data_IF_804820268235
#
_entry.id   IF_804820268235
#
_cell.length_a   1.000
_cell.length_b   1.000
_cell.length_c   1.000
_cell.angle_alpha   90.00
_cell.angle_beta   90.00
_cell.angle_gamma   90.00
#
_symmetry.space_group_name_H-M   'P 1'
#
loop_
_entity.id
_entity.type
_entity.pdbx_description
1 polymer ?
#
# COMPACT_ATOMS: atom_id res chain seq x y z
N UNK A 1 -7.48 -20.30 -10.76
CA UNK A 1 -7.26 -19.30 -11.96
C UNK A 1 -8.58 -19.25 -13.33
N UNK A 2 -8.99 -17.84 -12.99
CA UNK A 2 -9.98 -17.67 -14.25
C UNK A 2 -9.34 -17.49 -15.09
N UNK A 3 -9.67 -17.80 -16.37
CA UNK A 3 -9.76 -17.48 -17.59
C UNK A 3 -10.72 -17.16 -18.22
N UNK A 4 -10.98 -15.34 -18.18
CA UNK A 4 -12.06 -14.64 -19.06
C UNK A 4 -11.31 -14.21 -20.24
N UNK A 5 -11.28 -14.33 -21.65
CA UNK A 5 -11.04 -13.80 -22.95
C UNK A 5 -11.01 -12.46 -22.88
N UNK A 6 -10.42 -12.27 -21.93
CA UNK A 6 -10.64 -10.13 -21.89
C UNK A 6 -11.72 -9.59 -22.22
N UNK A 7 -13.13 -10.05 -21.38
CA UNK A 7 -14.16 -9.38 -21.26
C UNK A 7 -14.61 -9.66 -20.04
N UNK A 8 -14.13 -9.62 -18.79
CA UNK A 8 -14.32 -9.70 -17.77
C UNK A 8 -16.16 -9.09 -17.62
N UNK A 9 -17.39 -9.44 -16.68
CA UNK A 9 -18.11 -8.52 -16.26
C UNK A 9 -17.36 -7.64 -15.37
N UNK A 10 -17.72 -6.48 -15.31
CA UNK A 10 -17.77 -5.31 -14.85
C UNK A 10 -17.50 -5.10 -13.20
N UNK A 11 -17.21 -5.91 -12.42
CA UNK A 11 -16.95 -6.53 -11.47
C UNK A 11 -15.67 -7.42 -10.76
N UNK A 12 -14.34 -7.55 -11.25
CA UNK A 12 -13.45 -8.33 -11.15
C UNK A 12 -12.85 -7.25 -9.65
N UNK A 13 -12.22 -8.27 -8.71
CA UNK A 13 -11.46 -7.65 -7.61
C UNK A 13 -10.64 -8.61 -7.04
N UNK A 14 -9.58 -8.25 -6.54
CA UNK A 14 -8.43 -8.94 -5.94
C UNK A 14 -8.03 -8.72 -4.68
N UNK A 15 -7.74 -9.56 -3.81
CA UNK A 15 -7.12 -9.05 -2.80
C UNK A 15 -5.66 -10.22 -2.61
N UNK A 16 -4.26 -9.92 -2.43
CA UNK A 16 -3.62 -10.39 -2.03
C UNK A 16 -2.68 -9.78 -0.85
N UNK A 17 -2.54 -10.88 -0.16
CA UNK A 17 -1.78 -10.75 1.36
C UNK A 17 -0.52 -11.79 1.04
N UNK A 18 0.33 -11.22 1.41
CA UNK A 18 1.49 -11.95 1.78
C UNK A 18 1.92 -11.55 2.97
N UNK A 19 3.11 -12.71 3.55
CA UNK A 19 3.33 -12.63 4.62
C UNK A 19 5.10 -12.98 4.52
N UNK A 20 6.38 -12.33 5.43
CA UNK A 20 7.43 -13.02 5.08
C UNK A 20 8.23 -13.78 6.14
N UNK A 21 8.37 -15.12 5.64
CA UNK A 21 9.09 -16.04 6.62
C UNK A 21 10.46 -14.87 7.56
N UNK A 22 11.18 -14.75 6.72
CA UNK A 22 12.36 -13.90 7.18
C UNK A 22 11.89 -12.43 8.02
N UNK A 23 10.64 -11.99 7.88
CA UNK A 23 10.13 -10.36 8.52
C UNK A 23 8.99 -11.30 8.48
N UNK A 24 8.66 -11.78 10.11
CA UNK A 24 7.09 -12.09 10.51
C UNK A 24 6.24 -10.70 10.73
N UNK A 25 7.14 -9.87 11.12
CA UNK A 25 6.47 -8.80 11.81
C UNK A 25 6.45 -7.38 10.58
N UNK A 26 6.19 -8.09 9.25
CA UNK A 26 5.80 -7.26 7.73
C UNK A 26 4.97 -8.09 7.38
N UNK A 27 3.56 -7.78 6.81
CA UNK A 27 2.41 -7.66 5.71
C UNK A 27 2.59 -7.22 4.80
N UNK A 28 2.92 -7.27 3.72
CA UNK A 28 2.41 -7.00 2.30
C UNK A 28 0.96 -7.20 1.34
N UNK A 29 0.09 -6.00 1.06
CA UNK A 29 -1.44 -6.10 0.68
C UNK A 29 -1.40 -5.35 -0.05
N UNK A 30 -2.15 -6.16 -1.53
CA UNK A 30 -2.61 -5.49 -2.46
C UNK A 30 -3.87 -5.90 -2.68
N UNK A 31 -5.25 -4.69 -3.10
CA UNK A 31 -6.36 -4.57 -3.30
C UNK A 31 -6.52 -3.82 -4.81
N UNK A 32 -6.86 -4.40 -5.68
CA UNK A 32 -7.31 -4.06 -6.91
C UNK A 32 -8.95 -4.34 -7.28
N UNK A 33 -9.52 -3.63 -8.21
CA UNK A 33 -10.66 -3.93 -8.83
C UNK A 33 -10.94 -2.92 -9.96
N UNK A 34 -12.02 -3.40 -10.76
CA UNK A 34 -11.89 -2.77 -12.27
C UNK A 34 -13.49 -2.04 -11.68
N UNK A 35 -13.41 -0.58 -12.22
CA UNK A 35 -14.05 0.68 -11.79
C UNK A 35 -15.00 0.44 -13.50
N UNK A 36 -15.90 1.00 -13.61
CA UNK A 36 -16.99 1.29 -14.15
C UNK A 36 -16.88 2.69 -14.68
N UNK A 37 -17.04 3.22 -13.66
CA UNK A 37 -16.59 4.86 -12.81
C UNK A 37 -15.98 5.39 -11.96
N UNK A 38 -15.55 6.73 -12.24
CA UNK A 38 -14.60 7.24 -10.95
C UNK A 38 -15.15 7.74 -9.86
N UNK A 39 -14.74 6.33 -8.93
CA UNK A 39 -15.28 7.06 -7.68
C UNK A 39 -15.35 8.65 -7.03
N UNK A 40 -16.49 9.75 -6.73
CA UNK A 40 -16.03 10.93 -6.88
C UNK A 40 -16.56 11.04 -5.47
N UNK A 41 -17.31 10.55 -4.53
CA UNK A 41 -17.47 10.44 -3.00
C UNK A 41 -15.68 10.06 -2.42
N UNK A 42 -15.04 9.38 -2.90
CA UNK A 42 -13.40 9.21 -2.69
C UNK A 42 -12.71 9.72 -3.02
N UNK A 43 -12.35 10.29 -2.38
CA UNK A 43 -10.70 11.52 -3.46
C UNK A 43 -9.72 10.37 -3.03
N UNK A 44 -8.84 10.45 -4.57
CA UNK A 44 -7.60 10.46 -4.86
C UNK A 44 -6.51 10.18 -3.04
N UNK A 45 -5.62 9.43 -3.16
CA UNK A 45 -4.44 9.27 -1.82
C UNK A 45 -4.09 10.90 -1.44
N UNK A 46 -3.80 10.87 -2.68
CA UNK A 46 -2.77 12.51 -3.26
C UNK A 46 -3.83 13.29 -2.12
N UNK A 47 -5.23 13.69 -2.59
CA UNK A 47 -5.52 14.67 -2.03
C UNK A 47 -6.46 14.48 -0.27
N UNK A 48 -6.56 12.93 0.07
CA UNK A 48 -6.63 13.09 1.54
C UNK A 48 -5.50 12.77 2.75
N UNK A 49 -4.26 12.58 1.62
CA UNK A 49 -3.27 11.85 2.61
C UNK A 49 -2.94 12.97 4.04
N UNK A 50 -2.94 14.60 3.35
CA UNK A 50 -2.66 15.37 4.53
C UNK A 50 -3.68 15.34 5.81
N UNK A 51 -4.98 15.32 5.10
CA UNK A 51 -6.30 15.40 6.36
C UNK A 51 -5.86 14.01 7.53
N UNK A 52 -5.22 12.65 6.69
CA UNK A 52 -5.38 11.64 7.19
C UNK A 52 -4.03 11.99 8.30
N UNK A 53 -3.40 12.04 7.94
CA UNK A 53 -1.85 12.31 8.47
C UNK A 53 -2.06 13.14 9.78
N UNK A 54 -2.56 14.38 9.62
CA UNK A 54 -3.03 15.35 10.60
C UNK A 54 -3.74 14.53 11.35
N UNK A 55 -4.79 13.85 10.96
CA UNK A 55 -5.84 12.59 12.02
C UNK A 55 -4.72 12.19 12.72
N UNK A 56 -3.75 11.23 12.21
CA UNK A 56 -3.50 10.28 12.95
C UNK A 56 -2.23 11.08 14.04
N UNK A 57 -1.51 12.19 13.49
CA UNK A 57 -0.33 13.06 14.60
C UNK A 57 -1.13 13.45 15.75
N UNK A 58 -2.70 14.10 15.28
CA UNK A 58 -3.68 14.30 16.65
C UNK A 58 -3.93 13.04 17.36
N UNK A 59 -3.90 11.84 17.24
CA UNK A 59 -4.22 10.70 17.97
C UNK A 59 -3.92 9.79 18.40
N UNK A 60 -2.08 9.70 17.82
CA UNK A 60 -0.59 8.75 18.54
C UNK A 60 -0.40 9.64 19.45
N UNK A 61 0.05 9.23 20.70
CA UNK A 61 1.18 9.33 21.79
C UNK A 61 2.36 9.04 21.01
N UNK A 62 2.69 10.83 21.02
CA UNK A 62 4.57 10.70 20.43
C UNK A 62 4.98 11.17 18.78
N UNK A 63 5.75 10.98 18.60
CA UNK A 63 6.32 11.87 16.60
C UNK A 63 5.58 10.94 15.56
N UNK A 64 4.55 11.23 14.99
CA UNK A 64 4.44 10.65 13.37
C UNK A 64 5.10 11.05 12.43
N UNK A 65 6.33 10.68 12.12
CA UNK A 65 7.44 10.95 10.48
C UNK A 65 6.62 10.37 9.43
N UNK A 66 7.13 11.22 8.44
CA UNK A 66 7.00 10.97 7.09
C UNK A 66 8.25 10.10 6.65
N UNK A 67 8.42 8.55 6.24
CA UNK A 67 9.54 8.37 5.37
C UNK A 67 9.44 8.80 3.91
N UNK A 68 8.45 8.44 3.29
CA UNK A 68 8.88 8.64 1.95
C UNK A 68 7.18 9.58 0.93
N UNK A 69 7.00 10.17 0.51
CA UNK A 69 5.92 10.61 -0.30
C UNK A 69 5.96 11.15 -1.61
N UNK A 70 4.80 10.75 -2.17
CA UNK A 70 4.99 11.78 -4.08
C UNK A 70 4.25 10.82 -4.71
N UNK A 71 4.60 11.69 -5.94
CA UNK A 71 4.28 10.29 -7.38
C UNK A 71 5.58 9.24 -7.43
N UNK A 72 4.60 7.88 -7.79
CA UNK A 72 5.25 6.83 -8.08
C UNK A 72 4.55 6.27 -9.16
N UNK A 73 4.97 5.53 -10.23
CA UNK A 73 4.56 4.50 -10.65
C UNK A 73 4.91 3.12 -10.41
N UNK A 74 3.70 2.72 -10.58
CA UNK A 74 3.82 1.04 -10.10
C UNK A 74 3.07 -0.11 -10.74
N UNK A 75 3.27 -1.25 -10.91
CA UNK A 75 2.04 -1.78 -12.00
C UNK A 75 1.60 -1.42 -13.24
N UNK A 76 2.29 -0.17 -14.08
CA UNK A 76 2.18 0.13 -15.26
C UNK A 76 1.16 1.77 -14.96
N UNK A 77 1.00 1.78 -13.65
CA UNK A 77 -0.54 3.08 -13.54
C UNK A 77 0.73 4.25 -12.71
N UNK A 78 0.17 5.23 -13.07
CA UNK A 78 0.85 6.50 -11.80
C UNK A 78 -0.03 6.48 -10.89
N UNK A 79 0.64 6.42 -10.02
CA UNK A 79 -0.59 7.03 -8.45
C UNK A 79 0.28 7.27 -7.89
N UNK A 80 0.36 7.66 -6.37
CA UNK A 80 0.69 8.37 -4.95
C UNK A 80 0.98 7.53 -4.02
N UNK A 81 2.03 7.70 -3.23
CA UNK A 81 2.87 7.11 -1.98
C UNK A 81 2.51 7.91 -1.32
N UNK A 82 2.92 7.12 0.44
CA UNK A 82 3.09 7.79 1.74
C UNK A 82 4.12 6.89 2.24
N UNK A 83 4.93 7.16 3.21
CA UNK A 83 5.20 6.02 4.10
C UNK A 83 5.60 6.93 5.69
N UNK A 84 4.78 5.96 6.59
CA UNK A 84 4.77 6.70 7.87
C UNK A 84 5.72 5.93 8.77
N UNK A 85 6.01 6.67 9.85
CA UNK A 85 6.31 5.85 11.23
C UNK A 85 5.89 6.43 12.22
N UNK A 86 5.58 5.29 13.07
CA UNK A 86 4.82 5.86 14.57
C UNK A 86 5.76 5.18 15.25
N UNK A 87 5.64 5.95 16.62
CA UNK A 87 5.57 5.06 18.17
C UNK A 87 4.77 3.71 18.39
N UNK A 88 5.12 2.23 18.37
CA UNK A 88 4.34 1.75 18.88
C UNK A 88 4.36 1.51 20.49
N UNK A 89 3.26 2.00 21.01
CA UNK A 89 2.69 1.68 22.60
C UNK A 89 2.90 0.79 22.94
N UNK A 90 2.80 -0.46 22.83
CA UNK A 90 3.25 -1.68 23.31
C UNK A 90 4.24 -1.98 23.38
N UNK A 91 5.44 -1.91 22.90
CA UNK A 91 6.67 -2.38 23.10
C UNK A 91 7.55 -1.18 23.07
N UNK A 92 7.83 -0.68 24.10
CA UNK A 92 9.01 0.70 24.20
C UNK A 92 9.99 0.56 23.73
N UNK A 93 10.03 1.99 22.89
CA UNK A 93 11.12 2.16 21.78
C UNK A 93 11.02 1.39 20.58
N UNK A 94 9.80 1.08 19.82
CA UNK A 94 9.87 0.36 18.68
C UNK A 94 9.23 1.38 18.13
N UNK A 95 9.06 0.84 16.70
CA UNK A 95 7.94 1.54 15.42
C UNK A 95 7.77 0.69 14.51
N UNK A 96 5.50 1.22 14.53
CA UNK A 96 5.36 0.50 13.40
C UNK A 96 5.67 1.92 12.21
N UNK A 97 5.85 0.84 11.19
CA UNK A 97 5.82 1.64 9.32
C UNK A 97 5.03 1.27 9.05
N UNK A 98 4.44 2.30 8.00
CA UNK A 98 3.28 2.01 7.36
C UNK A 98 4.00 2.81 5.72
N UNK A 99 3.56 2.26 4.62
CA UNK A 99 3.49 2.50 3.38
C UNK A 99 2.15 2.00 2.86
N UNK A 100 1.55 3.17 1.71
CA UNK A 100 0.76 3.08 1.32
C UNK A 100 1.34 3.67 -0.19
N UNK A 101 0.24 3.02 -1.03
CA UNK A 101 0.33 3.38 -2.89
C UNK A 101 -1.28 3.47 -3.21
N UNK A 102 -1.68 4.40 -3.74
CA UNK A 102 -3.01 4.18 -4.64
C UNK A 102 -2.95 4.39 -6.11
N UNK A 103 -3.32 3.76 -7.09
CA UNK A 103 -3.53 4.53 -8.51
C UNK A 103 -5.18 4.23 -8.45
N UNK A 104 -5.72 5.52 -8.84
CA UNK A 104 -7.10 5.70 -8.99
C UNK A 104 -8.42 4.73 -9.88
N UNK A 105 -6.85 3.86 -10.73
CA UNK A 105 -7.56 3.53 -11.78
C UNK A 105 -8.01 4.27 -13.24
N UNK A 106 -8.63 3.17 -14.43
CA UNK A 106 -9.18 3.89 -15.34
C UNK A 106 -10.70 3.05 -15.73
N UNK A 107 -11.47 3.99 -16.05
CA UNK A 107 -12.94 3.17 -15.95
C UNK A 107 -13.18 2.50 -17.12
N UNK A 108 -13.78 0.69 -17.05
CA UNK A 108 -13.65 -0.31 -18.20
C UNK A 108 -12.39 -0.42 -18.66
N UNK A 109 -11.17 0.00 -17.98
CA UNK A 109 -9.98 -0.53 -18.17
C UNK A 109 -9.33 -1.75 -17.41
N UNK A 110 -9.56 -3.01 -17.98
CA UNK A 110 -9.02 -4.09 -16.55
C UNK A 110 -7.66 -4.03 -16.80
N UNK A 111 -6.70 -3.31 -17.26
CA UNK A 111 -5.39 -3.14 -17.28
C UNK A 111 -4.57 -1.93 -16.22
N UNK A 112 -5.48 -1.28 -15.87
CA UNK A 112 -5.27 -0.33 -15.02
C UNK A 112 -6.72 -0.17 -14.04
N UNK A 113 -6.67 -0.77 -13.17
CA UNK A 113 -7.77 -1.08 -12.06
C UNK A 113 -7.50 0.01 -11.20
N UNK A 114 -8.37 0.59 -10.66
CA UNK A 114 -8.44 0.88 -9.21
C UNK A 114 -7.22 -0.13 -8.39
N UNK A 115 -6.17 0.17 -7.64
CA UNK A 115 -5.12 -0.79 -6.78
C UNK A 115 -4.94 0.03 -5.89
N UNK A 116 -4.74 -0.17 -4.35
CA UNK A 116 -4.40 -0.13 -3.23
C UNK A 116 -3.39 -1.07 -3.41
N UNK A 117 -1.97 -0.39 -2.56
CA UNK A 117 -1.02 -1.37 -1.87
C UNK A 117 -0.60 -0.77 -0.88
N UNK A 118 -0.58 -2.00 0.35
CA UNK A 118 0.00 -1.61 1.51
C UNK A 118 0.88 -2.36 1.91
N UNK A 119 2.08 -1.88 3.00
CA UNK A 119 2.92 -2.76 3.90
C UNK A 119 2.66 -2.32 5.10
N UNK A 120 2.62 -2.95 6.05
CA UNK A 120 2.37 -2.79 7.34
C UNK A 120 3.87 -3.77 8.56
N UNK A 121 4.34 -2.83 8.94
CA UNK A 121 5.64 -3.69 9.44
C UNK A 121 5.19 -2.96 11.31
N UNK A 122 4.94 -3.88 11.76
CA UNK A 122 4.58 -3.84 13.18
C UNK A 122 5.51 -4.92 14.18
N UNK A 123 6.28 -4.18 15.34
CA UNK A 123 7.12 -5.71 16.60
C UNK A 123 5.56 -6.66 16.78
N UNK A 124 6.26 -7.72 16.96
CA UNK A 124 5.57 -8.92 17.00
C UNK A 124 5.22 -8.86 18.89
N UNK A 125 4.12 -9.15 19.59
CA UNK A 125 3.99 -9.81 20.49
C UNK A 125 5.84 -9.71 21.65
N UNK A 126 6.25 -10.56 20.84
CA UNK A 126 7.65 -10.73 22.11
C UNK A 126 8.89 -9.65 22.07
N UNK A 127 8.39 -8.29 21.08
CA UNK A 127 9.07 -7.27 20.97
C UNK A 127 9.73 -7.24 19.69
N UNK A 128 10.32 -8.55 19.08
CA UNK A 128 11.27 -8.18 18.14
C UNK A 128 10.42 -7.67 16.82
N UNK A 129 11.50 -6.44 16.20
CA UNK A 129 11.15 -6.02 15.15
C UNK A 129 12.27 -6.89 14.22
N UNK A 130 12.19 -7.06 13.02
CA UNK A 130 13.67 -7.52 11.87
C UNK A 130 13.69 -6.41 11.45
N UNK A 131 12.73 -5.56 10.86
CA UNK A 131 12.94 -4.25 10.05
C UNK A 131 13.42 -3.36 11.27
N UNK A 132 14.18 -2.60 11.89
CA UNK A 132 14.43 -1.70 12.58
C UNK A 132 14.68 -0.26 12.23
N UNK A 133 14.77 -0.03 11.32
CA UNK A 133 15.14 1.05 10.48
C UNK A 133 14.17 1.73 9.52
N UNK A 134 13.94 3.01 9.32
CA UNK A 134 13.16 3.54 8.22
C UNK A 134 13.86 3.20 6.83
N UNK A 135 14.55 3.23 7.10
CA UNK A 135 16.06 3.04 5.69
C UNK A 135 15.38 1.46 4.86
N UNK A 136 15.86 0.58 5.83
CA UNK A 136 15.38 -0.94 5.62
C UNK A 136 14.07 -1.14 4.95
N UNK A 137 12.68 -0.03 5.89
CA UNK A 137 11.66 -0.30 5.98
C UNK A 137 10.82 -0.14 4.15
N UNK A 138 12.04 1.09 3.77
CA UNK A 138 11.94 1.93 2.46
C UNK A 138 12.21 0.87 1.60
N UNK A 139 13.30 0.36 1.72
CA UNK A 139 14.14 -0.81 1.08
C UNK A 139 13.52 -1.79 0.75
N UNK A 140 12.51 -2.78 1.19
CA UNK A 140 11.59 -3.84 1.16
C UNK A 140 10.67 -3.27 0.61
N UNK A 141 9.61 -1.72 0.70
CA UNK A 141 8.71 -1.12 -0.12
C UNK A 141 8.65 -1.34 -1.20
N UNK A 142 10.46 -0.40 -1.61
CA UNK A 142 10.80 -0.36 -2.82
C UNK A 142 10.73 -1.13 -3.88
N UNK A 143 11.23 -2.25 -3.38
CA UNK A 143 11.72 -3.80 -3.71
C UNK A 143 10.34 -4.28 -4.20
N UNK A 144 9.25 -4.20 -3.60
CA UNK A 144 8.10 -5.05 -3.49
C UNK A 144 7.39 -4.10 -4.71
N UNK A 145 7.00 -3.32 -4.41
CA UNK A 145 6.23 -1.94 -5.50
C UNK A 145 6.95 -2.11 -6.64
N UNK A 146 8.15 -1.83 -6.51
CA UNK A 146 8.91 -1.82 -7.86
C UNK A 146 8.72 -3.33 -9.28
N UNK A 147 8.73 -4.25 -7.74
CA UNK A 147 8.77 -5.29 -8.75
C UNK A 147 7.01 -5.65 -9.42
N UNK A 148 6.12 -5.06 -9.06
CA UNK A 148 4.49 -5.38 -9.56
C UNK A 148 4.54 -4.95 -10.76
N UNK A 149 4.06 -5.69 -11.50
CA UNK A 149 3.85 -5.45 -13.07
C UNK A 149 2.26 -6.27 -13.90
N UNK A 150 1.54 -5.67 -14.34
CA UNK A 150 0.71 -6.23 -15.39
C UNK A 150 1.48 -7.87 -16.14
N UNK A 151 0.50 -8.79 -15.82
CA UNK A 151 0.63 -9.84 -16.61
C UNK A 151 1.07 -9.47 -18.19
N UNK A 152 2.29 -10.07 -18.83
CA UNK A 152 2.32 -9.89 -20.44
C UNK A 152 1.26 -10.71 -21.14
N UNK A 153 0.54 -10.11 -21.94
CA UNK A 153 -0.39 -10.98 -22.97
C UNK A 153 -2.03 -10.05 -22.23
N UNK A 154 -2.51 -9.83 -21.20
CA UNK A 154 -3.47 -9.29 -20.54
C UNK A 154 -4.51 -8.49 -21.36
N UNK A 155 -3.96 -8.34 -22.99
CA UNK A 155 -4.65 -7.51 -23.75
C UNK A 155 -5.19 -8.03 -25.30
#
# INVERSE_FOLDING_TARGET
MFADSGKPPVKESFTLVVRFADHPDAQFVIDAHAIDAVNKDEPSLRHRVDGELNILRANVQGHVGVIDRGDLKAAGQDGYQIGISAPYDEVPGTHIRKFFWSADGVPNDVTRPFMEVDMTIQPTDDGKSTIKTDAEAKALWDQLIGSLRIRPGAV
#
